data_IF_509484111427
#
_entry.id   IF_509484111427
#
_cell.length_a   1.000
_cell.length_b   1.000
_cell.length_c   1.000
_cell.angle_alpha   90.00
_cell.angle_beta   90.00
_cell.angle_gamma   90.00
#
_symmetry.space_group_name_H-M   'P 1'
#
loop_
_entity.id
_entity.type
_entity.pdbx_description
1 polymer ?
#
# COMPACT_ATOMS: atom_id res chain seq x y z
N UNK A 1 5.40 4.14 -34.51
CA UNK A 1 4.54 5.18 -33.87
C UNK A 1 4.88 5.13 -32.26
N UNK A 2 5.32 6.05 -31.90
CA UNK A 2 6.34 6.26 -30.83
C UNK A 2 4.45 6.00 -29.76
N UNK A 3 4.72 5.23 -28.91
CA UNK A 3 3.85 4.85 -28.08
C UNK A 3 3.03 6.08 -27.17
N UNK A 4 3.03 6.94 -27.30
CA UNK A 4 2.48 8.32 -26.48
C UNK A 4 1.03 8.43 -26.51
N UNK A 5 0.50 8.63 -25.70
CA UNK A 5 -1.17 8.72 -25.38
C UNK A 5 -0.92 10.77 -25.24
N UNK A 6 -1.99 11.44 -25.99
CA UNK A 6 -1.77 12.15 -26.36
C UNK A 6 -3.72 13.06 -25.33
N UNK A 7 -3.49 13.13 -24.03
CA UNK A 7 -4.71 14.11 -23.38
C UNK A 7 -4.84 15.06 -24.03
N UNK A 8 -4.74 15.52 -25.53
CA UNK A 8 -5.69 16.86 -25.72
C UNK A 8 -7.28 16.29 -25.73
N UNK A 9 -7.90 16.98 -24.57
CA UNK A 9 -9.25 16.70 -25.00
C UNK A 9 -9.73 17.96 -26.01
N UNK A 10 -10.35 17.18 -26.85
CA UNK A 10 -10.43 17.27 -28.67
C UNK A 10 -10.63 16.72 -29.61
N UNK A 11 -11.16 16.37 -30.24
CA UNK A 11 -11.70 15.43 -31.61
C UNK A 11 -10.58 16.04 -32.54
N UNK A 12 -9.25 16.21 -32.69
CA UNK A 12 -8.54 16.83 -33.28
C UNK A 12 -6.96 16.17 -33.67
N UNK A 13 -7.67 14.52 -34.25
CA UNK A 13 -6.94 13.82 -34.54
C UNK A 13 -7.15 13.67 -36.15
N UNK A 14 -6.54 13.40 -37.20
CA UNK A 14 -6.62 12.84 -38.26
C UNK A 14 -7.16 11.71 -39.04
N UNK A 15 -7.89 11.50 -39.13
CA UNK A 15 -8.84 10.35 -39.51
C UNK A 15 -8.04 9.36 -39.33
N UNK A 16 -7.08 9.50 -40.11
CA UNK A 16 -5.29 8.51 -40.80
C UNK A 16 -4.02 8.92 -39.47
N UNK A 17 -4.16 9.02 -38.64
CA UNK A 17 -3.06 9.85 -37.75
C UNK A 17 -3.29 10.02 -36.02
N UNK A 18 -3.97 8.98 -35.61
CA UNK A 18 -4.31 8.50 -34.35
C UNK A 18 -3.33 8.60 -33.95
N UNK A 19 -2.68 8.86 -32.65
CA UNK A 19 -2.14 8.44 -31.16
C UNK A 19 -2.15 6.90 -31.10
N UNK A 20 -1.58 6.14 -30.72
CA UNK A 20 -1.56 4.75 -30.14
C UNK A 20 -1.69 4.91 -28.88
N UNK A 21 -2.41 4.64 -27.89
CA UNK A 21 -2.46 4.32 -26.18
C UNK A 21 -0.88 3.88 -25.65
N UNK A 22 -0.97 4.00 -24.76
CA UNK A 22 0.51 3.08 -24.55
C UNK A 22 -0.66 2.08 -23.78
N UNK A 23 -0.07 0.99 -24.17
CA UNK A 23 -0.15 -0.46 -23.59
C UNK A 23 -0.68 -0.63 -22.43
N UNK A 24 -1.79 -0.47 -21.96
CA UNK A 24 -2.47 -1.41 -20.21
C UNK A 24 -2.35 -2.37 -20.35
N UNK A 25 -1.53 -2.36 -19.26
CA UNK A 25 -1.45 -3.79 -18.83
C UNK A 25 -2.71 -4.06 -17.19
N UNK A 26 -3.35 -5.15 -17.41
CA UNK A 26 -4.29 -4.84 -16.45
C UNK A 26 -4.31 -5.83 -15.27
N UNK A 27 -2.78 -6.49 -15.19
CA UNK A 27 -2.50 -7.43 -14.17
C UNK A 27 -0.78 -7.51 -13.90
N UNK A 28 -0.49 -8.03 -13.07
CA UNK A 28 0.94 -8.10 -12.87
C UNK A 28 1.55 -9.27 -13.63
N UNK A 29 2.33 -9.05 -14.39
CA UNK A 29 2.57 -10.08 -15.21
C UNK A 29 4.15 -11.37 -14.33
N UNK A 30 3.09 -12.21 -14.77
CA UNK A 30 4.17 -13.56 -13.85
C UNK A 30 5.10 -13.83 -14.04
N UNK A 31 5.74 -13.05 -15.57
CA UNK A 31 7.05 -13.17 -15.48
C UNK A 31 8.16 -12.08 -14.46
N UNK A 32 7.72 -11.27 -13.68
CA UNK A 32 8.67 -10.68 -12.57
C UNK A 32 8.28 -11.57 -11.39
N UNK A 33 9.75 -11.51 -10.67
CA UNK A 33 9.68 -11.99 -9.38
C UNK A 33 9.52 -11.22 -8.39
N UNK A 34 8.73 -11.61 -7.62
CA UNK A 34 7.88 -10.28 -6.74
C UNK A 34 8.95 -10.66 -5.92
N UNK A 35 8.74 -9.62 -4.72
CA UNK A 35 9.59 -9.04 -3.30
C UNK A 35 9.17 -10.88 -2.46
N UNK A 36 8.05 -10.97 -2.28
CA UNK A 36 7.29 -12.13 -1.43
C UNK A 36 8.19 -13.23 -1.61
N UNK A 37 8.81 -13.57 -3.41
CA UNK A 37 9.03 -15.23 -3.69
C UNK A 37 10.74 -15.04 -3.08
N UNK A 38 11.33 -13.23 -3.59
CA UNK A 38 12.40 -13.50 -2.84
C UNK A 38 12.82 -13.54 -1.43
N UNK A 39 11.93 -13.22 -0.71
CA UNK A 39 12.05 -12.73 0.67
C UNK A 39 11.74 -14.83 1.05
N UNK A 40 11.46 -15.41 0.59
CA UNK A 40 11.23 -16.68 0.97
C UNK A 40 12.42 -17.23 0.73
N UNK A 41 13.22 -17.11 -0.46
CA UNK A 41 14.69 -17.63 -0.28
C UNK A 41 15.35 -17.11 1.23
N UNK A 42 15.17 -15.90 1.42
CA UNK A 42 15.92 -15.59 3.01
C UNK A 42 15.10 -16.54 4.22
N UNK A 43 14.29 -17.71 3.90
CA UNK A 43 13.28 -18.18 4.80
C UNK A 43 12.36 -17.33 5.56
N UNK A 44 12.10 -15.88 5.09
CA UNK A 44 10.67 -15.49 5.53
C UNK A 44 9.35 -16.29 5.19
N UNK A 45 8.46 -15.91 6.99
CA UNK A 45 7.33 -16.58 6.17
C UNK A 45 6.48 -15.05 6.07
N UNK A 46 5.39 -15.11 5.16
CA UNK A 46 5.00 -13.81 4.50
C UNK A 46 3.24 -13.79 4.34
N UNK A 47 2.94 -13.32 4.15
CA UNK A 47 1.35 -12.65 5.00
C UNK A 47 0.97 -11.68 3.52
N UNK A 48 -0.09 -11.21 2.95
CA UNK A 48 -0.82 -10.44 2.30
C UNK A 48 -2.12 -10.36 2.81
N UNK A 49 -2.22 -8.90 3.46
CA UNK A 49 -3.71 -8.95 4.08
C UNK A 49 -4.56 -7.67 3.65
N UNK A 50 -5.98 -7.40 2.92
CA UNK A 50 -6.04 -6.31 2.40
C UNK A 50 -6.17 -6.18 0.74
N UNK A 51 -5.92 -5.12 0.44
CA UNK A 51 -6.23 -4.55 -1.03
C UNK A 51 -4.81 -5.30 -1.98
N UNK A 52 -5.39 -5.75 -2.82
CA UNK A 52 -4.48 -6.41 -4.35
C UNK A 52 -4.67 -5.93 -5.28
N UNK A 53 -5.87 -5.76 -5.67
CA UNK A 53 -6.30 -4.87 -7.28
C UNK A 53 -4.83 -4.58 -8.23
N UNK A 54 -4.29 -5.88 -8.11
CA UNK A 54 -3.48 -6.07 -9.83
C UNK A 54 -3.20 -7.16 -10.43
N UNK A 55 -4.81 -7.21 -10.55
CA UNK A 55 -5.58 -8.51 -11.82
C UNK A 55 -7.10 -8.32 -11.35
N UNK A 56 -7.19 -8.98 -12.78
CA UNK A 56 -8.98 -8.55 -13.44
C UNK A 56 -9.78 -10.02 -12.44
N UNK A 57 -11.01 -9.54 -12.33
CA UNK A 57 -11.93 -10.43 -11.75
C UNK A 57 -11.80 -11.58 -12.53
N UNK A 58 -12.13 -12.48 -11.82
CA UNK A 58 -12.43 -14.09 -12.48
C UNK A 58 -13.71 -14.56 -11.72
N UNK A 59 -14.53 -13.97 -10.68
CA UNK A 59 -15.41 -14.33 -9.91
C UNK A 59 -16.37 -13.59 -9.07
N UNK A 60 -17.13 -14.25 -8.66
CA UNK A 60 -17.87 -13.80 -7.25
C UNK A 60 -16.36 -13.09 -5.99
N UNK A 61 -16.62 -11.90 -5.47
CA UNK A 61 -16.07 -11.32 -4.56
C UNK A 61 -14.81 -10.87 -5.01
N UNK A 62 -15.02 -10.74 -6.08
CA UNK A 62 -13.52 -9.82 -6.78
C UNK A 62 -12.57 -11.08 -7.16
N UNK A 63 -12.68 -11.91 -7.06
CA UNK A 63 -11.15 -13.58 -6.57
C UNK A 63 -10.37 -13.26 -8.25
N UNK A 64 -9.28 -13.74 -8.26
CA UNK A 64 -8.26 -13.73 -9.15
C UNK A 64 -8.04 -14.91 -9.84
N UNK A 65 -7.54 -15.03 -10.64
CA UNK A 65 -6.91 -15.78 -11.42
C UNK A 65 -5.89 -16.63 -10.12
N UNK A 66 -5.43 -18.08 -9.97
CA UNK A 66 -4.78 -18.20 -8.45
C UNK A 66 -3.33 -17.81 -8.89
N UNK A 67 -2.90 -18.17 -10.24
CA UNK A 67 -1.46 -17.21 -10.51
C UNK A 67 -1.44 -16.22 -10.56
N UNK A 68 -2.48 -15.24 -10.43
CA UNK A 68 -2.74 -13.34 -10.33
C UNK A 68 -2.86 -13.55 -8.82
N UNK A 69 -2.96 -14.46 -7.92
CA UNK A 69 -3.04 -13.80 -6.37
C UNK A 69 -2.01 -13.58 -5.60
N UNK A 70 -2.20 -12.97 -4.57
CA UNK A 70 -0.75 -12.91 -3.65
C UNK A 70 0.02 -14.30 -3.31
N UNK A 71 -1.11 -15.44 -3.39
CA UNK A 71 -0.27 -16.25 -3.27
C UNK A 71 0.24 -17.11 -4.32
N UNK A 72 -0.27 -17.13 -5.39
CA UNK A 72 0.14 -17.21 -7.05
C UNK A 72 1.75 -16.07 -7.02
N UNK A 73 1.78 -15.31 -7.19
CA UNK A 73 2.58 -14.12 -6.23
C UNK A 73 3.57 -14.34 -5.03
N UNK A 74 3.84 -15.41 -4.82
CA UNK A 74 4.97 -15.62 -3.58
C UNK A 74 4.51 -15.64 -2.68
N UNK A 75 3.53 -14.90 -2.02
CA UNK A 75 3.39 -15.06 -0.44
C UNK A 75 2.40 -16.53 0.36
N UNK A 76 2.76 -16.62 1.56
CA UNK A 76 1.83 -17.62 1.80
C UNK A 76 0.82 -18.21 2.35
N UNK A 77 0.63 -16.76 2.33
CA UNK A 77 -1.23 -16.71 2.98
C UNK A 77 -1.45 -15.20 2.26
N UNK A 78 -2.84 -15.41 1.84
CA UNK A 78 -3.78 -14.21 1.07
C UNK A 78 -4.94 -14.12 2.22
N UNK A 79 -4.87 -12.94 2.38
CA UNK A 79 -6.45 -12.10 3.37
C UNK A 79 -6.73 -11.18 3.15
N UNK A 80 -8.13 -11.46 2.00
CA UNK A 80 -8.53 -10.16 1.71
C UNK A 80 -8.07 -9.37 0.22
N UNK A 81 -7.01 -10.30 -0.50
CA UNK A 81 -6.29 -9.56 -1.36
C UNK A 81 -7.27 -10.05 -2.87
N UNK A 82 -8.06 -9.27 -3.66
CA UNK A 82 -8.55 -9.74 -4.79
C UNK A 82 -8.95 -8.29 -5.55
N UNK A 83 -9.43 -8.54 -6.48
CA UNK A 83 -9.35 -7.49 -7.84
C UNK A 83 -9.94 -6.10 -7.43
N UNK A 84 -10.60 -6.14 -6.10
CA UNK A 84 -10.95 -4.50 -5.69
C UNK A 84 -9.84 -3.60 -5.27
N UNK A 85 -10.45 -2.72 -6.11
CA UNK A 85 -9.61 -1.14 -5.33
C UNK A 85 -10.21 -0.68 -3.98
N UNK A 86 -11.36 -0.81 -3.95
CA UNK A 86 -12.02 -0.35 -3.14
C UNK A 86 -13.11 -1.74 -2.42
N UNK A 87 -13.54 -1.76 -1.03
CA UNK A 87 -13.99 -2.85 -0.42
C UNK A 87 -15.50 -2.50 -0.62
N UNK A 88 -16.41 -3.70 -0.86
CA UNK A 88 -17.98 -3.62 -0.97
C UNK A 88 -18.38 -2.63 0.19
N UNK A 89 -17.87 -2.62 1.43
CA UNK A 89 -18.33 -2.81 2.46
C UNK A 89 -16.92 -2.82 3.50
N UNK A 90 -16.89 -1.58 4.61
CA UNK A 90 -15.82 -1.69 5.75
C UNK A 90 -16.65 -2.38 6.88
N UNK A 91 -17.57 -2.88 6.87
CA UNK A 91 -18.43 -3.90 7.84
C UNK A 91 -18.79 -5.11 7.28
N UNK A 92 -19.05 -6.33 7.91
CA UNK A 92 -19.02 -7.40 7.84
C UNK A 92 -20.38 -7.66 7.82
N UNK A 93 -21.31 -7.96 6.17
CA UNK A 93 -20.40 -9.21 5.50
C UNK A 93 -19.84 -8.45 4.53
N UNK A 94 -18.91 -8.52 4.07
CA UNK A 94 -17.59 -7.70 3.71
C UNK A 94 -17.87 -8.23 2.35
N UNK A 95 -18.59 -8.79 1.69
CA UNK A 95 -18.30 -9.58 0.24
C UNK A 95 -17.25 -9.83 -0.74
N UNK A 96 -16.30 -10.06 0.20
CA UNK A 96 -14.71 -10.69 -0.46
C UNK A 96 -14.83 -12.02 -0.53
N UNK A 97 -14.08 -12.55 -1.20
CA UNK A 97 -13.99 -13.54 -1.84
C UNK A 97 -13.05 -14.17 -1.16
N UNK A 98 -11.84 -13.43 -0.13
CA UNK A 98 -10.76 -14.02 -0.06
C UNK A 98 -10.63 -13.35 1.27
N UNK A 99 -11.65 -13.53 2.36
CA UNK A 99 -11.97 -13.63 3.61
C UNK A 99 -13.54 -13.38 3.92
N UNK A 100 -12.85 -14.19 4.79
CA UNK A 100 -14.47 -15.13 5.18
C UNK A 100 -15.06 -13.54 6.04
N UNK A 101 -16.55 -13.51 5.82
CA UNK A 101 -17.52 -12.57 6.49
C UNK A 101 -16.81 -12.92 8.39
N UNK A 102 -16.97 -12.01 8.80
CA UNK A 102 -17.11 -12.27 10.56
C UNK A 102 -18.29 -12.03 11.14
N UNK A 103 -18.68 -11.79 12.03
CA UNK A 103 -19.84 -10.98 12.47
C UNK A 103 -20.45 -9.99 12.57
N UNK A 104 -21.53 -9.80 12.39
CA UNK A 104 -22.59 -8.68 11.49
C UNK A 104 -22.08 -7.21 12.40
N UNK A 105 -21.43 -6.17 11.60
CA UNK A 105 -20.79 -4.96 11.67
C UNK A 105 -19.31 -4.69 12.86
N UNK A 106 -18.83 -6.53 12.02
CA UNK A 106 -17.39 -6.30 12.36
C UNK A 106 -16.68 -5.39 11.40
N UNK A 107 -15.91 -4.42 11.72
CA UNK A 107 -14.86 -3.66 10.99
C UNK A 107 -13.80 -3.79 10.02
N UNK A 108 -13.23 -3.99 8.92
CA UNK A 108 -12.82 -4.77 8.15
C UNK A 108 -11.03 -4.22 8.32
N UNK A 109 -10.96 -2.85 9.39
CA UNK A 109 -9.78 -2.49 9.54
C UNK A 109 -9.17 -3.48 10.51
N UNK A 110 -10.11 -3.30 11.88
CA UNK A 110 -9.88 -4.36 13.12
C UNK A 110 -9.44 -5.62 12.47
N UNK A 111 -10.66 -6.68 11.49
CA UNK A 111 -10.75 -7.59 11.40
C UNK A 111 -8.64 -7.86 10.32
N UNK A 112 -8.31 -6.87 9.66
CA UNK A 112 -6.97 -6.82 8.92
C UNK A 112 -6.00 -7.24 9.92
N UNK A 113 -6.18 -6.26 10.82
CA UNK A 113 -5.35 -6.32 12.43
C UNK A 113 -5.30 -7.32 12.71
N UNK A 114 -6.11 -8.39 13.54
CA UNK A 114 -6.03 -9.23 13.93
C UNK A 114 -5.79 -10.46 13.24
N UNK A 115 -5.60 -10.33 12.05
CA UNK A 115 -5.11 -11.61 10.90
C UNK A 115 -3.76 -11.17 11.16
N UNK A 116 -3.41 -10.04 10.79
CA UNK A 116 -2.19 -9.88 11.21
C UNK A 116 -1.29 -9.98 12.32
N UNK A 117 -1.50 -10.12 13.53
CA UNK A 117 -1.46 -10.23 15.04
C UNK A 117 -1.43 -11.70 14.86
N UNK A 118 -2.48 -12.21 14.45
CA UNK A 118 -2.28 -14.12 14.67
C UNK A 118 -1.74 -14.58 13.80
N UNK A 119 -1.20 -14.19 12.31
CA UNK A 119 0.24 -14.48 11.75
C UNK A 119 1.26 -13.95 12.35
N UNK A 120 1.75 -13.12 12.76
CA UNK A 120 3.27 -12.66 13.45
C UNK A 120 3.29 -13.63 14.72
N UNK A 121 2.26 -14.06 15.26
CA UNK A 121 2.17 -14.82 16.58
C UNK A 121 2.64 -16.12 16.34
N UNK A 122 1.84 -16.81 15.38
CA UNK A 122 2.72 -17.83 15.00
C UNK A 122 4.30 -18.05 13.97
N UNK A 123 4.39 -17.38 13.65
CA UNK A 123 5.43 -17.57 13.30
C UNK A 123 6.67 -16.80 13.46
N UNK A 124 6.52 -16.27 14.69
CA UNK A 124 7.77 -15.78 15.65
C UNK A 124 9.21 -16.31 15.91
N UNK A 125 8.83 -17.68 15.51
CA UNK A 125 9.93 -18.85 15.69
C UNK A 125 10.86 -18.63 13.69
N UNK A 126 10.69 -17.71 12.90
CA UNK A 126 11.23 -17.24 12.14
C UNK A 126 11.02 -15.94 11.29
N UNK A 127 12.16 -15.60 10.34
CA UNK A 127 11.45 -14.29 9.92
C UNK A 127 10.52 -14.31 9.55
N UNK A 128 9.98 -13.21 9.35
CA UNK A 128 8.54 -13.02 8.59
C UNK A 128 8.39 -11.57 8.26
N UNK A 129 7.71 -11.36 7.29
CA UNK A 129 7.31 -10.13 6.43
C UNK A 129 5.21 -10.40 6.14
N UNK A 130 4.86 -9.17 7.06
CA UNK A 130 3.38 -8.53 6.52
C UNK A 130 3.40 -7.72 5.34
N UNK A 131 2.84 -7.78 4.44
CA UNK A 131 2.11 -6.94 3.56
C UNK A 131 0.59 -6.27 4.14
N UNK A 132 0.44 -5.53 4.88
CA UNK A 132 -0.46 -5.09 5.31
C UNK A 132 -1.32 -3.96 4.66
N UNK A 133 -1.88 -4.00 3.65
CA UNK A 133 -2.04 -3.22 2.68
C UNK A 133 -3.89 -2.60 2.47
N UNK A 134 -3.81 -1.90 4.20
CA UNK A 134 -5.53 -1.18 4.05
C UNK A 134 -6.15 -1.65 2.87
N UNK A 135 -7.47 -1.57 2.63
CA UNK A 135 -8.72 -0.90 2.21
C UNK A 135 -8.86 0.47 2.30
N UNK A 136 -9.28 1.13 3.42
CA UNK A 136 -8.93 2.47 4.17
C UNK A 136 -7.69 3.32 3.90
N UNK A 137 -8.02 4.31 3.48
CA UNK A 137 -9.25 5.17 3.10
C UNK A 137 -9.97 5.28 2.13
N UNK A 138 -9.81 4.41 1.12
CA UNK A 138 -11.00 4.01 -0.20
C UNK A 138 -12.22 4.55 0.36
N UNK A 139 -12.80 4.21 -1.07
CA UNK A 139 -14.21 4.54 -0.75
C UNK A 139 -14.82 3.32 -0.51
N UNK A 140 -15.92 2.73 -0.20
CA UNK A 140 -17.17 4.26 0.53
C UNK A 140 -16.63 4.64 1.89
N UNK A 141 -17.09 5.56 2.45
CA UNK A 141 -16.82 6.50 3.51
C UNK A 141 -17.85 6.26 4.55
N UNK A 142 -17.44 4.87 5.38
CA UNK A 142 -17.92 4.35 6.53
C UNK A 142 -16.58 4.35 7.31
N UNK A 143 -17.44 4.56 8.79
CA UNK A 143 -16.46 4.15 10.14
C UNK A 143 -17.14 4.41 11.04
N UNK A 144 -16.77 3.62 12.24
CA UNK A 144 -17.81 3.50 13.17
C UNK A 144 -18.30 4.56 13.59
N UNK A 145 -19.64 3.61 14.37
CA UNK A 145 -20.26 5.41 14.64
C UNK A 145 -19.80 6.30 15.81
N UNK A 146 -19.22 6.00 16.31
CA UNK A 146 -18.53 6.69 17.54
C UNK A 146 -17.57 7.66 17.22
N UNK A 147 -16.67 7.27 16.11
CA UNK A 147 -15.98 8.25 15.46
C UNK A 147 -16.79 9.31 14.24
N UNK A 148 -17.85 8.58 13.96
CA UNK A 148 -18.24 9.64 13.17
C UNK A 148 -19.23 10.77 13.90
N UNK A 149 -19.83 10.62 15.20
CA UNK A 149 -20.02 11.39 15.74
C UNK A 149 -18.77 12.28 16.34
N UNK A 150 -17.91 11.99 16.55
CA UNK A 150 -16.57 12.32 16.57
C UNK A 150 -16.27 13.74 15.94
N UNK A 151 -16.48 12.98 14.81
CA UNK A 151 -15.80 13.87 13.84
C UNK A 151 -17.04 14.99 12.94
N UNK A 152 -18.19 14.72 12.93
CA UNK A 152 -19.27 15.88 12.28
C UNK A 152 -19.03 16.65 12.49
N UNK A 153 -18.84 17.99 13.46
CA UNK A 153 -18.62 18.95 13.01
C UNK A 153 -17.28 19.66 13.23
N UNK A 154 -16.37 18.50 12.92
CA UNK A 154 -14.88 18.50 12.59
C UNK A 154 -14.79 20.20 11.57
N UNK A 155 -13.92 21.26 11.86
CA UNK A 155 -13.95 22.02 10.95
C UNK A 155 -12.03 22.54 10.86
N UNK A 156 -11.48 23.00 9.60
CA UNK A 156 -10.22 22.65 9.44
C UNK A 156 -9.52 22.31 8.52
N UNK A 157 -7.97 22.65 8.31
CA UNK A 157 -7.49 22.64 6.60
C UNK A 157 -7.30 20.46 7.52
N UNK A 158 -7.02 19.66 5.76
CA UNK A 158 -6.38 18.59 5.95
C UNK A 158 -7.73 17.49 5.89
N UNK A 159 -9.74 17.72 6.13
CA UNK A 159 -10.72 16.90 5.73
C UNK A 159 -12.01 17.52 5.19
N UNK A 160 -11.83 17.46 3.95
CA UNK A 160 -12.92 17.90 3.32
C UNK A 160 -14.41 17.06 3.58
N UNK A 161 -14.26 16.28 3.63
CA UNK A 161 -15.22 14.94 4.10
C UNK A 161 -14.91 14.81 5.43
N UNK A 162 -16.03 14.87 6.88
CA UNK A 162 -15.36 14.45 8.05
C UNK A 162 -15.55 12.90 7.91
N UNK A 163 -16.05 12.31 7.60
CA UNK A 163 -16.13 10.88 7.67
C UNK A 163 -14.56 10.16 7.36
N UNK A 164 -14.58 10.82 6.42
CA UNK A 164 -12.98 10.56 6.09
C UNK A 164 -11.45 10.74 7.36
N UNK A 165 -12.30 11.60 8.10
CA UNK A 165 -11.04 11.95 9.26
C UNK A 165 -11.34 10.58 10.32
N UNK A 166 -12.68 9.97 10.39
CA UNK A 166 -13.32 9.62 11.22
C UNK A 166 -12.56 7.81 11.09
N UNK A 167 -11.92 7.78 9.78
CA UNK A 167 -11.46 6.53 9.04
C UNK A 167 -9.85 6.37 8.74
N UNK A 168 -9.74 7.70 9.01
CA UNK A 168 -8.05 7.59 9.26
C UNK A 168 -8.18 7.50 10.73
N UNK A 169 -8.62 8.15 11.78
CA UNK A 169 -8.65 7.86 13.37
C UNK A 169 -8.98 6.19 13.69
N UNK A 170 -9.79 5.35 12.76
CA UNK A 170 -10.46 4.14 13.16
C UNK A 170 -8.88 3.30 12.62
N UNK A 171 -7.96 3.52 11.51
CA UNK A 171 -7.05 2.80 11.09
C UNK A 171 -6.05 3.54 11.93
N UNK A 172 -5.70 4.45 12.26
CA UNK A 172 -4.52 5.03 13.46
C UNK A 172 -4.67 3.86 14.50
N UNK A 173 -6.07 4.06 15.64
CA UNK A 173 -6.69 2.98 16.43
C UNK A 173 -6.39 1.55 16.46
N UNK A 174 -6.09 1.01 15.03
CA UNK A 174 -5.82 -0.32 15.00
C UNK A 174 -4.07 -1.04 14.63
N UNK A 175 -3.29 0.35 14.06
CA UNK A 175 -2.10 0.50 14.08
C UNK A 175 -1.75 0.03 15.40
N UNK A 176 -2.65 0.95 16.57
CA UNK A 176 -1.95 1.19 18.11
C UNK A 176 -2.08 -0.27 18.12
N UNK A 177 -2.94 -0.97 17.84
CA UNK A 177 -3.06 -2.39 18.43
C UNK A 177 -2.67 -2.98 17.96
N UNK A 178 -1.55 -3.04 16.86
CA UNK A 178 -0.63 -4.14 16.08
C UNK A 178 0.48 -3.51 17.02
N UNK A 179 0.81 -2.37 16.78
CA UNK A 179 2.43 -1.87 17.44
C UNK A 179 2.16 -2.60 19.47
N UNK A 180 1.49 -2.43 19.64
CA UNK A 180 1.05 -2.90 21.53
C UNK A 180 1.26 -4.50 20.89
N UNK A 181 0.62 -4.54 20.23
CA UNK A 181 0.99 -6.48 19.77
C UNK A 181 2.18 -7.21 19.70
N UNK A 182 2.84 -6.41 18.92
CA UNK A 182 4.60 -6.76 18.33
C UNK A 182 5.59 -6.16 20.42
N UNK A 183 5.39 -5.33 20.88
CA UNK A 183 5.51 -5.24 22.04
C UNK A 183 5.70 -6.52 22.96
N UNK A 184 3.89 -6.81 23.10
CA UNK A 184 3.34 -7.54 24.08
C UNK A 184 3.98 -9.28 23.56
N UNK A 185 4.46 -9.39 22.36
CA UNK A 185 5.33 -10.26 21.79
C UNK A 185 6.72 -10.57 21.67
N UNK A 186 7.39 -9.23 22.34
CA UNK A 186 8.57 -9.40 22.08
C UNK A 186 9.25 -9.20 20.80
N UNK A 187 8.81 -8.41 19.83
CA UNK A 187 8.73 -8.25 18.46
C UNK A 187 9.61 -7.04 18.00
N UNK A 188 9.27 -6.18 18.83
CA UNK A 188 9.19 -4.93 18.37
C UNK A 188 10.76 -4.17 17.96
N UNK A 189 11.42 -4.74 18.75
CA UNK A 189 13.55 -4.31 18.62
C UNK A 189 13.98 -5.28 17.18
N UNK A 190 13.36 -6.34 17.17
CA UNK A 190 13.51 -7.05 15.96
C UNK A 190 12.60 -6.73 14.60
N UNK A 191 11.83 -5.79 14.63
CA UNK A 191 10.42 -5.47 13.61
C UNK A 191 11.21 -3.84 12.77
N UNK A 192 10.94 -4.23 11.45
CA UNK A 192 11.32 -2.95 10.94
C UNK A 192 9.57 -2.37 10.62
N UNK A 193 9.48 -1.51 10.89
CA UNK A 193 7.78 -1.03 10.28
C UNK A 193 8.03 -0.19 9.69
N UNK A 194 7.26 0.01 8.29
CA UNK A 194 7.20 1.31 7.15
C UNK A 194 5.32 1.68 7.04
N UNK A 195 5.27 2.52 7.31
CA UNK A 195 4.09 3.51 6.99
C UNK A 195 3.87 4.15 5.86
N UNK A 196 3.14 3.83 4.98
CA UNK A 196 2.88 4.74 3.71
C UNK A 196 1.99 4.60 2.92
N UNK A 197 1.70 5.18 1.90
CA UNK A 197 0.33 5.21 0.95
C UNK A 197 0.50 5.04 -0.73
N UNK A 198 -0.09 4.15 -1.64
CA UNK A 198 0.10 4.57 -2.94
C UNK A 198 -0.21 5.17 -3.67
N UNK A 199 -0.81 6.39 -3.11
CA UNK A 199 -0.85 7.52 -3.90
C UNK A 199 -1.10 9.10 -3.56
N UNK A 200 -1.29 9.85 -3.64
CA UNK A 200 -1.84 11.29 -2.72
C UNK A 200 -3.80 11.30 -2.52
N UNK A 201 -3.90 11.96 -1.56
CA UNK A 201 -5.73 12.26 -0.95
C UNK A 201 -6.47 11.97 -1.96
N UNK A 202 -7.74 11.39 -2.29
CA UNK A 202 -8.97 11.62 -3.42
C UNK A 202 -9.42 13.10 -3.06
N UNK A 203 -9.56 13.80 -3.95
CA UNK A 203 -10.20 15.52 -4.07
C UNK A 203 -11.38 15.55 -4.32
N UNK A 204 -12.03 16.27 -3.60
CA UNK A 204 -13.30 16.38 -2.64
C UNK A 204 -13.80 15.78 -1.47
N UNK A 205 -12.75 14.79 -1.07
CA UNK A 205 -12.68 13.84 0.29
C UNK A 205 -11.34 14.24 1.28
N UNK A 206 -10.08 14.41 0.64
CA UNK A 206 -9.23 14.68 1.47
C UNK A 206 -9.19 16.70 0.80
N UNK A 207 -7.93 16.97 1.94
CA UNK A 207 -7.52 17.99 1.85
C UNK A 207 -6.03 18.18 1.18
N UNK A 208 -5.40 18.25 0.84
CA UNK A 208 -3.91 17.76 0.15
C UNK A 208 -2.91 19.35 0.30
N UNK A 209 -3.85 20.24 0.86
CA UNK A 209 -3.31 22.15 0.72
C UNK A 209 -2.30 21.68 1.48
N UNK A 210 -0.93 22.65 1.30
CA UNK A 210 -0.47 23.29 0.25
C UNK A 210 0.06 22.89 -1.28
N UNK A 211 -0.23 21.71 -1.12
CA UNK A 211 0.20 20.55 -2.28
C UNK A 211 -0.90 20.95 -3.33
N UNK A 212 -0.52 21.07 -4.60
CA UNK A 212 -0.92 21.56 -5.72
C UNK A 212 -1.55 19.69 -6.33
N UNK A 213 -3.17 19.99 -6.75
CA UNK A 213 -3.96 18.58 -6.49
C UNK A 213 -4.22 17.32 -6.24
N UNK A 214 -4.15 16.67 -6.26
CA UNK A 214 -4.62 15.00 -5.47
C UNK A 214 -4.47 14.09 -6.14
N UNK A 215 -4.60 12.75 -6.24
CA UNK A 215 -4.85 11.90 -6.24
C UNK A 215 -5.14 11.65 -8.13
N UNK A 216 -4.79 10.57 -9.18
CA UNK A 216 -4.61 11.07 -10.39
C UNK A 216 -4.05 12.22 -10.98
N UNK A 217 -3.67 13.07 -10.30
CA UNK A 217 -2.50 14.26 -11.15
C UNK A 217 -0.99 13.75 -10.45
N UNK A 218 -0.14 13.93 -11.43
CA UNK A 218 1.35 14.07 -11.35
C UNK A 218 1.89 15.55 -10.42
N UNK A 219 1.32 15.78 -10.06
CA UNK A 219 1.76 17.19 -8.79
C UNK A 219 1.48 16.66 -7.49
N UNK A 220 2.36 17.46 -6.99
CA UNK A 220 2.94 17.08 -4.94
C UNK A 220 1.71 16.19 -4.40
N UNK A 221 0.40 16.95 -4.74
CA UNK A 221 -0.91 16.55 -3.76
C UNK A 221 -1.15 15.20 -4.59
N UNK A 222 -0.63 14.62 -5.25
CA UNK A 222 -1.15 12.91 -6.00
C UNK A 222 -0.43 12.12 -5.90
N UNK A 223 1.23 12.74 -5.88
CA UNK A 223 2.39 11.85 -5.61
C UNK A 223 3.32 11.55 -4.59
N UNK A 224 2.98 13.06 -3.68
CA UNK A 224 3.56 12.58 -2.29
C UNK A 224 3.06 12.37 -1.51
N UNK A 225 3.37 11.14 -0.85
CA UNK A 225 2.79 10.51 0.32
C UNK A 225 3.32 10.60 1.61
N UNK A 226 2.60 10.15 2.89
CA UNK A 226 3.41 10.26 4.13
C UNK A 226 4.20 9.01 3.92
N UNK A 227 5.38 9.16 4.93
CA UNK A 227 5.79 7.52 4.90
C UNK A 227 6.70 8.18 6.68
N UNK A 228 6.48 6.45 7.20
CA UNK A 228 7.40 6.48 8.72
C UNK A 228 7.80 5.48 8.35
N UNK A 229 9.26 5.56 9.11
CA UNK A 229 10.20 4.26 8.96
C UNK A 229 10.34 4.39 10.69
N UNK A 230 10.19 3.07 11.55
CA UNK A 230 9.97 2.62 12.61
C UNK A 230 11.15 1.17 12.54
N UNK A 231 12.14 1.30 13.83
CA UNK A 231 12.68 0.45 13.91
C UNK A 231 13.57 0.59 15.72
N UNK A 232 13.16 0.44 16.45
CA UNK A 232 13.54 0.45 17.83
C UNK A 232 15.32 0.11 17.58
N UNK A 233 16.07 0.80 18.32
CA UNK A 233 17.86 0.63 18.38
C UNK A 233 18.20 0.48 16.77
N UNK A 234 17.59 0.66 15.57
CA UNK A 234 18.33 1.03 14.63
C UNK A 234 17.46 2.07 13.80
N UNK A 235 17.07 2.74 14.29
CA UNK A 235 16.22 3.87 13.22
C UNK A 235 16.63 4.79 14.74
N UNK A 236 17.17 5.99 14.75
CA UNK A 236 16.75 7.65 15.64
C UNK A 236 15.54 7.87 15.57
N UNK A 237 14.86 7.54 16.64
CA UNK A 237 13.13 8.24 17.08
C UNK A 237 13.43 9.52 16.72
N UNK A 238 12.31 10.22 16.20
CA UNK A 238 12.20 11.80 16.45
C UNK A 238 13.08 12.54 15.09
N UNK A 239 13.49 11.69 13.90
CA UNK A 239 13.92 12.10 13.18
C UNK A 239 13.47 12.43 11.98
N UNK A 240 14.14 13.45 11.03
CA UNK A 240 13.41 13.82 9.86
C UNK A 240 14.73 13.53 8.51
N UNK A 241 14.32 12.97 7.51
CA UNK A 241 14.82 13.14 6.29
C UNK A 241 14.38 13.65 5.18
N UNK A 242 14.89 14.63 4.29
CA UNK A 242 14.55 15.30 4.11
C UNK A 242 14.78 14.71 2.12
N UNK A 243 15.99 13.57 2.11
CA UNK A 243 15.90 12.44 1.04
C UNK A 243 14.75 12.22 0.25
N UNK A 244 14.55 12.55 -1.20
CA UNK A 244 13.10 11.96 -1.87
C UNK A 244 13.53 10.23 -2.50
N UNK A 245 12.41 10.10 -2.16
CA UNK A 245 12.34 8.43 -2.05
C UNK A 245 11.22 8.31 -2.86
N UNK A 246 11.17 6.87 -3.66
CA UNK A 246 10.03 5.96 -4.14
C UNK A 246 9.19 4.80 -4.12
N UNK A 247 8.52 4.50 -4.06
CA UNK A 247 7.86 2.89 -3.92
C UNK A 247 9.00 1.98 -4.48
N UNK A 248 9.56 2.29 -5.14
CA UNK A 248 10.56 1.05 -6.43
C UNK A 248 11.63 0.84 -5.46
N UNK A 249 11.77 1.33 -4.13
CA UNK A 249 13.18 1.52 -3.33
C UNK A 249 12.63 0.54 -2.32
N UNK A 250 12.08 0.04 -1.67
CA UNK A 250 11.70 -0.65 -0.92
C UNK A 250 12.31 -1.95 -1.31
N UNK A 251 11.96 -2.29 -2.85
CA UNK A 251 12.39 -3.49 -3.22
C UNK A 251 13.78 -3.80 -2.82
N UNK A 252 14.67 -3.19 -3.50
CA UNK A 252 15.88 -3.56 -3.00
C UNK A 252 16.85 -2.97 -1.51
N UNK A 253 15.46 -2.45 -0.51
CA UNK A 253 16.12 -2.37 0.76
C UNK A 253 15.51 -3.25 1.16
N UNK A 254 14.49 -4.06 0.65
CA UNK A 254 14.65 -5.51 1.66
C UNK A 254 15.24 -6.58 1.15
N UNK A 255 15.67 -6.87 0.10
CA UNK A 255 16.61 -7.23 -0.55
C UNK A 255 18.02 -7.32 0.05
N UNK A 256 18.18 -6.10 0.61
CA UNK A 256 19.57 -5.79 1.80
C UNK A 256 19.46 -5.91 2.98
N UNK A 257 18.49 -5.89 3.38
CA UNK A 257 18.02 -6.38 4.88
C UNK A 257 18.04 -7.85 4.93
N UNK A 258 17.47 -8.50 4.17
CA UNK A 258 17.65 -10.14 4.14
C UNK A 258 19.04 -10.79 3.46
N UNK A 259 19.70 -9.47 3.33
CA UNK A 259 21.12 -10.45 2.66
C UNK A 259 20.98 -11.12 1.06
N UNK A 260 20.06 -10.74 0.58
CA UNK A 260 19.89 -11.47 -0.64
C UNK A 260 20.43 -10.31 -2.23
N UNK A 261 21.12 -10.85 -3.00
CA UNK A 261 21.66 -9.94 -4.33
C UNK A 261 19.98 -9.80 -5.10
N UNK A 262 20.62 -8.34 -5.61
CA UNK A 262 19.32 -8.50 -6.57
C UNK A 262 19.45 -9.81 -8.20
N UNK A 263 18.10 -10.09 -8.13
CA UNK A 263 17.91 -10.72 -9.15
C UNK A 263 18.14 -10.70 -11.16
N UNK A 264 17.91 -11.26 -11.99
CA UNK A 264 18.55 -10.69 -13.47
C UNK A 264 17.46 -9.46 -13.77
N UNK A 265 16.09 -9.42 -13.07
CA UNK A 265 15.76 -8.33 -13.49
C UNK A 265 16.12 -7.01 -12.96
N UNK A 266 15.66 -5.74 -14.03
CA UNK A 266 15.91 -4.77 -14.04
C UNK A 266 15.30 -3.95 -12.59
N UNK A 267 16.18 -2.95 -12.24
CA UNK A 267 15.99 -2.98 -10.45
C UNK A 267 16.12 -1.52 -11.32
N UNK A 268 14.77 -0.57 -10.58
CA UNK A 268 15.24 0.84 -10.93
C UNK A 268 15.06 1.92 -9.66
N UNK A 269 14.71 1.05 -8.69
CA UNK A 269 14.70 1.52 -7.01
C UNK A 269 16.20 1.20 -6.49
N UNK A 270 16.51 2.25 -5.48
CA UNK A 270 17.65 2.33 -4.45
C UNK A 270 17.50 2.08 -3.08
N UNK A 271 18.49 1.39 -2.28
CA UNK A 271 17.95 0.72 -0.72
C UNK A 271 18.26 2.18 -0.21
N UNK A 272 16.92 2.41 0.41
CA UNK A 272 17.17 3.67 1.69
C UNK A 272 17.91 3.13 3.15
N UNK A 273 18.11 2.13 3.07
CA UNK A 273 19.10 1.73 4.43
C UNK A 273 20.09 2.81 4.88
N UNK A 274 20.80 3.42 3.88
CA UNK A 274 22.06 4.35 4.66
C UNK A 274 20.86 5.60 4.89
N UNK A 275 20.03 5.67 4.40
CA UNK A 275 19.02 6.92 5.12
C UNK A 275 18.71 6.62 6.33
N UNK A 276 18.21 5.19 6.80
CA UNK A 276 18.01 4.91 8.11
C UNK A 276 18.77 4.94 9.38
N UNK A 277 20.16 5.33 9.37
CA UNK A 277 21.28 5.76 9.89
C UNK A 277 21.52 7.13 9.37
N UNK A 278 21.23 7.70 8.51
CA UNK A 278 21.36 8.82 8.19
C UNK A 278 22.94 9.36 8.19
N UNK A 279 23.45 8.18 7.71
CA UNK A 279 25.11 8.03 7.29
C UNK A 279 25.36 7.78 5.84
N UNK A 280 24.48 8.39 4.67
CA UNK A 280 24.69 7.96 3.38
C UNK A 280 23.77 8.78 2.55
N UNK A 281 23.77 9.29 0.96
CA UNK A 281 23.00 9.64 0.40
C UNK A 281 22.43 8.39 -0.47
N UNK A 282 21.58 8.83 -1.56
CA UNK A 282 21.04 8.23 -2.55
C UNK A 282 22.07 8.41 -3.74
N UNK A 283 22.13 7.50 -4.72
CA UNK A 283 22.79 7.93 -5.84
C UNK A 283 22.21 8.42 -7.07
N UNK A 284 21.24 7.91 -7.03
CA UNK A 284 20.12 8.48 -8.27
C UNK A 284 20.26 10.29 -7.94
N UNK A 285 20.11 10.54 -9.02
CA UNK A 285 19.51 12.12 -9.42
C UNK A 285 18.54 12.65 -9.62
N UNK A 286 17.41 11.40 -9.87
CA UNK A 286 16.19 11.79 -10.44
C UNK A 286 15.46 10.97 -10.21
N UNK A 287 14.09 11.66 -10.01
CA UNK A 287 12.75 10.30 -9.95
C UNK A 287 11.95 10.60 -10.76
N UNK A 288 11.36 9.88 -11.62
CA UNK A 288 10.88 9.48 -12.90
C UNK A 288 9.15 8.86 -12.59
N UNK A 289 7.92 10.06 -13.22
CA UNK A 289 6.80 9.71 -13.04
C UNK A 289 6.66 9.57 -14.41
N UNK A 290 5.45 8.48 -14.44
CA UNK A 290 5.10 8.64 -16.39
C UNK A 290 3.47 8.18 -15.69
N UNK A 291 2.70 8.96 -16.42
CA UNK A 291 0.98 8.86 -16.12
C UNK A 291 -0.02 9.15 -17.34
N UNK A 292 0.13 8.55 -18.25
CA UNK A 292 0.00 8.51 -19.71
C UNK A 292 -1.34 8.95 -20.21
N UNK A 293 -2.47 9.37 -19.13
CA UNK A 293 -3.61 9.15 -19.46
C UNK A 293 -4.61 10.73 -19.53
#
# INVERSE_FOLDING_TARGET
RIGLTTHLPGMFFPKDNRPQPAVLTKQLSTEYVTIAERMREAGYKSAFLGKWHIASSVGKGGRVAPELSPTGQGFDINIGGTSYGGPPSFFSPYRNGELKDGPEGEYLPDRLVDETINFIGKNKSKPWMTHLWFYTVHWPMQAPEPLLKKYANRKGPGLNDTRYGAMIEAMDAVIGRLLKALDEMGESEETLLIFTSDNGGFAGVSDCRPLRESKGHLYEGGIRVPMIVCWPGKVKSGTLCDTPVISMDFYPTFLELAGLKPGKQPIDGESILPLFKQSGELKRKAIYFHYPN
#
